data_IF_810040520864
#
_entry.id   IF_810040520864
#
_cell.length_a   1.000
_cell.length_b   1.000
_cell.length_c   1.000
_cell.angle_alpha   90.00
_cell.angle_beta   90.00
_cell.angle_gamma   90.00
#
_symmetry.space_group_name_H-M   'P 1'
#
loop_
_entity.id
_entity.type
_entity.pdbx_description
1 polymer ?
#
# COMPACT_ATOMS: atom_id res chain seq x y z
N UNK A 1 3.99 -14.05 -11.73
CA UNK A 1 3.09 -14.69 -10.82
C UNK A 1 3.89 -14.26 -9.70
N UNK A 2 3.64 -14.46 -8.79
CA UNK A 2 4.32 -13.78 -7.26
C UNK A 2 4.41 -15.13 -6.44
N UNK A 3 5.72 -15.83 -5.79
CA UNK A 3 5.78 -16.44 -5.37
C UNK A 3 5.18 -17.07 -3.81
N UNK A 4 4.01 -17.64 -3.53
CA UNK A 4 3.16 -17.79 -2.42
C UNK A 4 3.76 -18.74 -1.31
N UNK A 5 3.42 -18.11 -0.19
CA UNK A 5 4.08 -19.16 0.90
C UNK A 5 2.70 -19.11 1.89
N UNK A 6 2.18 -20.40 1.85
CA UNK A 6 2.11 -21.26 1.18
C UNK A 6 1.40 -21.56 -0.46
N UNK A 7 2.11 -21.81 -1.00
CA UNK A 7 1.85 -22.00 -2.15
C UNK A 7 0.18 -22.26 -3.04
N UNK A 8 -0.34 -22.70 -2.04
CA UNK A 8 -1.73 -22.98 -1.93
C UNK A 8 -2.43 -22.27 -1.10
N UNK A 9 -3.59 -21.58 -1.47
CA UNK A 9 -4.60 -21.30 -0.81
C UNK A 9 -5.29 -21.91 0.15
N UNK A 10 -5.35 -21.66 1.40
CA UNK A 10 -5.49 -22.21 3.12
C UNK A 10 -6.71 -22.65 2.67
N UNK A 11 -7.57 -23.68 3.03
CA UNK A 11 -8.84 -24.00 2.98
C UNK A 11 -9.65 -23.77 4.15
N UNK A 12 -8.99 -22.86 5.62
CA UNK A 12 -9.63 -22.10 6.53
C UNK A 12 -9.79 -20.83 5.82
N UNK A 13 -9.09 -19.79 4.65
CA UNK A 13 -8.70 -18.71 4.86
C UNK A 13 -10.49 -18.26 4.58
N UNK A 14 -10.84 -16.82 4.46
CA UNK A 14 -11.96 -16.42 4.65
C UNK A 14 -12.01 -16.01 2.49
N UNK A 15 -13.68 -16.16 2.54
CA UNK A 15 -13.93 -16.03 0.91
C UNK A 15 -12.59 -14.84 0.74
N UNK A 16 -12.96 -13.69 1.12
CA UNK A 16 -12.09 -12.34 1.04
C UNK A 16 -10.51 -12.88 1.08
N UNK A 17 -10.43 -13.29 1.76
CA UNK A 17 -8.56 -13.85 1.81
C UNK A 17 -8.26 -14.84 0.72
N UNK A 18 -9.16 -15.99 0.07
CA UNK A 18 -9.39 -16.15 -1.02
C UNK A 18 -9.00 -15.87 -1.96
N UNK A 19 -9.92 -14.67 -2.13
CA UNK A 19 -9.92 -13.80 -3.43
C UNK A 19 -9.00 -13.09 -3.63
N UNK A 20 -7.98 -12.10 -2.61
CA UNK A 20 -6.89 -11.60 -2.32
C UNK A 20 -6.01 -12.73 -2.64
N UNK A 21 -5.73 -13.65 -1.77
CA UNK A 21 -4.43 -14.50 -2.14
C UNK A 21 -4.54 -14.98 -3.81
N UNK A 22 -5.71 -15.17 -4.59
CA UNK A 22 -5.44 -15.57 -5.66
C UNK A 22 -5.46 -13.92 -6.42
N UNK A 23 -5.57 -12.57 -6.59
CA UNK A 23 -5.40 -11.82 -7.02
C UNK A 23 -3.40 -11.36 -6.75
N UNK A 24 -3.26 -11.62 -5.31
CA UNK A 24 -1.79 -11.15 -5.27
C UNK A 24 -0.96 -12.38 -6.08
N UNK A 25 -0.76 -13.23 -6.33
CA UNK A 25 -0.67 -14.55 -6.77
C UNK A 25 -0.57 -14.04 -8.11
N UNK A 26 -1.81 -13.82 -9.16
CA UNK A 26 -1.85 -13.77 -10.40
C UNK A 26 -1.47 -11.84 -10.86
N UNK A 27 -1.79 -11.34 -10.29
CA UNK A 27 -1.45 -9.74 -10.44
C UNK A 27 -0.17 -9.05 -10.00
N UNK A 28 0.72 -9.90 -9.46
CA UNK A 28 1.60 -9.24 -8.60
C UNK A 28 3.08 -9.79 -9.51
N UNK A 29 4.38 -9.15 -9.75
CA UNK A 29 5.49 -9.56 -10.46
C UNK A 29 6.05 -10.83 -9.78
N UNK A 30 6.72 -11.62 -10.70
CA UNK A 30 7.48 -12.90 -10.18
C UNK A 30 8.33 -12.59 -9.20
N UNK A 31 8.81 -11.75 -8.87
CA UNK A 31 10.09 -11.27 -8.06
C UNK A 31 9.44 -11.35 -6.38
N UNK A 32 8.22 -11.04 -6.63
CA UNK A 32 7.75 -10.98 -4.93
C UNK A 32 7.16 -11.94 -4.64
N UNK A 33 7.44 -11.86 -3.22
CA UNK A 33 7.07 -13.19 -1.98
C UNK A 33 5.99 -12.61 -1.43
N UNK A 34 4.90 -13.43 -1.03
CA UNK A 34 4.07 -13.63 -0.17
C UNK A 34 3.53 -14.40 0.44
N UNK A 35 3.58 -13.96 1.99
CA UNK A 35 3.83 -14.43 2.67
C UNK A 35 2.18 -14.91 3.79
N UNK A 36 0.91 -16.05 3.55
CA UNK A 36 0.03 -16.17 4.19
C UNK A 36 -0.21 -16.30 5.52
N UNK A 37 -0.54 -15.59 6.82
CA UNK A 37 -0.75 -15.88 8.28
C UNK A 37 0.95 -15.91 8.76
N UNK A 38 1.86 -15.17 8.26
CA UNK A 38 3.45 -15.85 8.94
C UNK A 38 3.48 -15.90 10.29
N UNK A 39 3.77 -16.44 10.89
CA UNK A 39 4.37 -16.06 12.39
C UNK A 39 5.60 -14.82 12.39
N UNK A 40 5.31 -13.64 13.23
CA UNK A 40 6.20 -12.59 13.49
C UNK A 40 6.40 -12.40 14.74
N UNK A 41 6.82 -13.41 16.16
CA UNK A 41 7.04 -13.43 17.29
C UNK A 41 5.82 -13.59 17.95
N UNK A 42 4.89 -14.52 17.30
CA UNK A 42 3.94 -14.66 18.13
C UNK A 42 2.61 -13.86 17.52
N UNK A 43 3.10 -13.09 16.24
CA UNK A 43 1.53 -12.12 15.90
C UNK A 43 1.43 -12.60 14.45
N UNK A 44 0.63 -12.85 13.67
CA UNK A 44 -0.16 -13.42 12.57
C UNK A 44 -1.09 -12.30 11.78
N UNK A 45 -0.19 -11.36 10.93
CA UNK A 45 -0.53 -10.55 9.97
C UNK A 45 -1.39 -11.56 8.97
N UNK A 46 -2.43 -11.06 8.17
CA UNK A 46 -3.35 -11.93 7.04
C UNK A 46 -2.28 -12.12 6.24
N UNK A 47 -1.38 -11.33 5.65
CA UNK A 47 -0.40 -11.05 4.29
C UNK A 47 0.99 -10.44 4.68
N UNK A 48 2.15 -10.77 4.47
CA UNK A 48 3.16 -9.88 4.29
C UNK A 48 3.92 -10.14 2.55
N UNK A 49 3.85 -9.36 1.85
CA UNK A 49 4.25 -8.95 0.68
C UNK A 49 5.41 -8.83 0.63
N UNK A 50 6.77 -9.30 -0.06
CA UNK A 50 7.78 -8.66 0.05
C UNK A 50 8.36 -8.79 -1.74
N UNK A 51 8.39 -7.24 -2.08
CA UNK A 51 9.28 -6.97 -3.37
C UNK A 51 10.48 -6.12 -3.56
N UNK A 52 11.31 -6.33 -4.43
CA UNK A 52 12.57 -5.63 -4.46
C UNK A 52 12.29 -4.27 -4.60
N UNK A 53 11.52 -4.01 -5.30
CA UNK A 53 11.16 -2.50 -5.42
C UNK A 53 9.76 -2.05 -4.82
N UNK A 54 9.21 -2.64 -3.79
CA UNK A 54 8.00 -2.51 -3.13
C UNK A 54 8.63 -2.17 -1.52
N UNK A 55 9.39 -2.94 -1.66
CA UNK A 55 9.81 -3.43 0.01
C UNK A 55 9.08 -4.22 0.99
N UNK A 56 8.92 -4.24 2.12
CA UNK A 56 7.92 -5.14 2.98
C UNK A 56 6.40 -4.33 3.17
N UNK A 57 5.25 -5.07 2.56
CA UNK A 57 3.90 -5.21 2.61
C UNK A 57 3.42 -5.42 3.60
N UNK A 58 2.38 -5.15 4.71
CA UNK A 58 1.92 -5.76 5.48
C UNK A 58 0.42 -5.68 5.31
N UNK A 59 -1.05 -6.59 5.11
CA UNK A 59 -1.86 -6.71 4.90
C UNK A 59 -2.69 -7.15 6.08
N UNK A 60 -3.82 -6.39 6.27
CA UNK A 60 -4.61 -7.00 7.31
C UNK A 60 -6.14 -7.18 6.06
N UNK A 61 -6.98 -8.17 6.49
CA UNK A 61 -8.04 -8.05 5.52
C UNK A 61 -9.10 -8.46 6.73
N UNK A 62 -10.39 -7.55 6.55
CA UNK A 62 -11.44 -7.33 7.23
C UNK A 62 -12.57 -7.49 6.13
N UNK A 63 -13.82 -8.71 6.61
CA UNK A 63 -14.53 -8.96 5.89
C UNK A 63 -15.86 -8.16 6.22
N UNK A 64 -15.76 -7.46 6.82
CA UNK A 64 -16.83 -5.71 7.34
C UNK A 64 -17.57 -5.76 5.46
N UNK A 65 -18.50 -5.16 6.00
CA UNK A 65 -19.15 -3.47 4.94
C UNK A 65 -18.87 -2.36 5.43
N UNK A 66 -18.90 -1.98 4.46
CA UNK A 66 -19.32 -0.41 4.32
C UNK A 66 -20.54 0.04 5.33
N UNK A 67 -21.36 -0.92 5.12
CA UNK A 67 -22.79 -0.02 5.92
C UNK A 67 -23.09 -0.95 7.42
N UNK A 68 -21.51 -1.93 7.64
CA UNK A 68 -21.32 -2.56 9.10
C UNK A 68 -20.92 -1.36 10.28
N UNK A 69 -19.78 -0.57 9.42
CA UNK A 69 -19.08 0.57 10.19
C UNK A 69 -20.10 1.38 11.16
N UNK A 70 -20.26 1.37 11.80
CA UNK A 70 -20.82 2.66 12.20
C UNK A 70 -20.35 3.56 13.15
N UNK A 71 -19.06 3.26 13.58
CA UNK A 71 -17.99 4.28 13.76
C UNK A 71 -16.41 4.19 13.55
N UNK A 72 -15.65 5.13 12.73
CA UNK A 72 -14.22 4.56 12.76
C UNK A 72 -13.52 5.48 12.83
N UNK A 73 -12.25 5.30 13.94
CA UNK A 73 -11.43 5.73 14.15
C UNK A 73 -9.40 5.18 14.19
N UNK A 74 -8.72 6.35 14.10
CA UNK A 74 -7.46 6.01 13.93
C UNK A 74 -7.29 4.40 15.28
N UNK A 75 -7.83 4.21 16.08
CA UNK A 75 -7.92 3.84 17.45
C UNK A 75 -9.08 2.63 17.33
N UNK A 76 -9.77 2.58 16.62
CA UNK A 76 -11.34 1.49 17.09
C UNK A 76 -12.16 1.32 16.15
N UNK A 77 -13.00 0.81 15.73
CA UNK A 77 -14.06 0.55 14.87
C UNK A 77 -15.53 -0.03 15.85
N UNK A 78 -16.48 0.40 15.42
CA UNK A 78 -17.55 -0.01 16.02
C UNK A 78 -18.52 -0.70 14.72
N UNK A 79 -18.40 -2.18 14.80
CA UNK A 79 -18.98 -2.55 13.86
C UNK A 79 -20.26 -3.25 14.46
N UNK A 80 -21.46 -3.25 13.35
CA UNK A 80 -22.73 -3.86 13.63
C UNK A 80 -22.57 -5.05 12.95
N UNK A 81 -22.72 -6.67 14.06
CA UNK A 81 -22.87 -7.48 13.41
C UNK A 81 -24.39 -8.02 13.06
N UNK A 82 -24.58 -9.30 12.47
CA UNK A 82 -25.89 -10.12 12.05
C UNK A 82 -26.36 -10.11 13.43
N UNK A 83 -27.61 -9.23 12.96
CA UNK A 83 -28.52 -9.32 14.87
C UNK A 83 -28.17 -8.06 15.41
N UNK A 84 -27.69 -6.78 14.92
CA UNK A 84 -27.75 -6.08 15.57
C UNK A 84 -27.12 -5.45 17.13
N UNK A 85 -25.83 -6.84 17.16
CA UNK A 85 -24.70 -6.14 18.32
C UNK A 85 -24.02 -5.18 17.78
N UNK A 86 -22.92 -4.44 18.35
CA UNK A 86 -21.78 -3.69 18.16
C UNK A 86 -20.88 -4.28 18.87
N UNK A 87 -20.03 -4.34 18.09
CA UNK A 87 -18.95 -4.91 18.70
C UNK A 87 -17.73 -4.35 18.04
N UNK A 88 -16.61 -3.82 19.36
CA UNK A 88 -15.88 -2.79 19.27
C UNK A 88 -14.22 -3.48 18.99
N UNK A 89 -14.10 -3.23 17.94
CA UNK A 89 -12.73 -3.33 17.50
C UNK A 89 -11.55 -3.25 17.10
N UNK A 90 -10.45 -3.33 17.42
CA UNK A 90 -9.33 -2.37 16.74
C UNK A 90 -9.20 -2.30 16.08
N UNK A 91 -8.84 -0.89 15.29
CA UNK A 91 -8.23 -0.42 13.79
C UNK A 91 -6.99 -1.42 13.62
N UNK A 92 -7.59 -1.54 12.28
CA UNK A 92 -6.76 -2.53 11.05
C UNK A 92 -5.48 -2.14 10.89
N UNK A 93 -4.82 -0.80 10.62
CA UNK A 93 -4.02 0.04 10.37
C UNK A 93 -3.27 -0.08 12.11
N UNK A 94 -4.40 0.13 13.02
CA UNK A 94 -3.23 0.12 14.21
C UNK A 94 -2.78 -1.60 14.56
N UNK A 95 -3.73 -2.31 14.05
CA UNK A 95 -3.25 -3.47 14.13
C UNK A 95 -2.09 -4.18 13.78
N UNK A 96 -1.92 -3.80 12.53
CA UNK A 96 -0.94 -3.65 11.35
C UNK A 96 0.23 -2.76 11.75
N UNK A 97 0.39 -1.61 11.96
CA UNK A 97 1.33 -1.47 13.21
C UNK A 97 2.31 -1.66 13.77
N UNK A 98 1.30 -2.69 14.73
CA UNK A 98 1.99 -3.27 15.95
C UNK A 98 2.76 -4.13 15.34
N UNK A 99 2.45 -4.98 14.12
CA UNK A 99 3.63 -5.92 13.27
C UNK A 99 4.55 -5.41 12.54
N UNK A 100 4.30 -4.24 11.83
CA UNK A 100 5.47 -3.31 11.99
C UNK A 100 6.77 -3.46 12.82
N UNK A 101 5.81 -2.79 13.51
CA UNK A 101 7.11 -2.36 15.10
C UNK A 101 7.70 -3.62 15.49
N UNK A 102 7.22 -4.64 15.32
CA UNK A 102 7.63 -5.99 15.80
C UNK A 102 8.53 -6.44 14.45
N UNK A 103 8.48 -6.62 13.21
CA UNK A 103 9.56 -6.57 12.09
C UNK A 103 10.46 -5.37 12.28
N UNK A 104 10.10 -4.37 12.18
CA UNK A 104 11.13 -3.30 12.11
C UNK A 104 12.85 -3.29 13.11
N UNK A 105 11.82 -3.51 14.47
CA UNK A 105 12.57 -4.11 15.54
C UNK A 105 13.73 -5.23 15.77
N UNK A 106 12.83 -5.85 14.60
CA UNK A 106 14.06 -7.40 14.84
C UNK A 106 14.73 -7.47 13.47
N UNK A 107 14.37 -6.47 12.46
CA UNK A 107 15.29 -6.39 11.05
C UNK A 107 16.62 -5.75 11.07
N UNK A 108 16.21 -4.41 12.02
CA UNK A 108 17.19 -3.36 12.34
C UNK A 108 18.55 -4.12 12.90
N UNK A 109 18.41 -5.05 14.02
CA UNK A 109 19.50 -6.30 14.39
C UNK A 109 20.30 -6.46 13.37
N UNK A 110 20.26 -6.65 12.16
CA UNK A 110 21.14 -6.91 10.96
C UNK A 110 21.51 -5.84 9.95
N UNK A 111 22.89 -5.55 10.48
CA UNK A 111 23.58 -4.06 9.87
C UNK A 111 23.20 -4.19 8.04
N UNK A 112 23.14 -5.39 7.47
CA UNK A 112 22.91 -5.84 6.23
C UNK A 112 21.81 -5.40 5.45
N UNK A 113 20.85 -4.96 6.12
CA UNK A 113 19.46 -4.72 5.60
C UNK A 113 19.15 -2.82 6.09
N UNK A 114 20.39 -2.57 7.20
CA UNK A 114 20.10 -1.28 7.37
C UNK A 114 21.43 -0.27 6.39
N UNK A 115 20.82 0.81 6.17
CA UNK A 115 21.79 2.20 4.99
C UNK A 115 22.97 2.23 6.07
N UNK A 116 24.20 2.13 5.68
CA UNK A 116 25.03 2.83 6.10
C UNK A 116 25.92 3.77 6.04
N UNK A 117 25.26 4.66 5.72
CA UNK A 117 25.59 6.17 5.23
C UNK A 117 24.33 7.03 5.24
N UNK A 118 24.73 8.33 5.15
CA UNK A 118 23.53 9.39 4.81
C UNK A 118 22.75 9.78 5.71
N UNK A 119 21.51 10.43 5.55
CA UNK A 119 20.45 11.20 6.56
C UNK A 119 19.68 10.01 7.46
N UNK A 120 19.77 8.72 6.67
CA UNK A 120 18.93 7.53 7.01
C UNK A 120 19.62 6.59 7.36
N UNK A 121 20.82 6.70 7.74
CA UNK A 121 21.42 5.90 8.37
C UNK A 121 21.50 5.13 9.47
N UNK A 122 21.34 3.90 9.79
CA UNK A 122 20.96 2.70 10.95
C UNK A 122 19.47 2.70 10.60
N UNK A 123 18.74 3.18 9.84
CA UNK A 123 17.27 2.89 9.16
C UNK A 123 17.59 1.55 8.17
N UNK A 124 16.28 1.22 8.16
CA UNK A 124 16.33 -0.23 7.26
C UNK A 124 16.78 0.13 5.47
N UNK A 125 16.95 -0.66 5.22
CA UNK A 125 17.53 -0.04 3.85
C UNK A 125 16.34 -0.38 2.49
N UNK A 126 15.18 -0.46 2.83
CA UNK A 126 13.83 -0.67 2.45
C UNK A 126 12.74 0.17 3.33
N UNK A 127 11.48 -0.20 2.33
CA UNK A 127 10.40 0.61 3.13
C UNK A 127 9.48 -0.48 3.87
N UNK A 128 8.85 -0.01 4.42
CA UNK A 128 7.51 -1.12 5.14
C UNK A 128 6.38 -0.59 5.22
N UNK A 129 5.57 -0.94 4.62
CA UNK A 129 3.91 -0.52 4.81
C UNK A 129 3.32 -1.67 5.56
N UNK A 130 1.97 -0.57 6.25
CA UNK A 130 0.81 -1.21 6.27
C UNK A 130 -0.30 -0.94 5.47
N UNK A 131 -1.26 -1.65 5.18
CA UNK A 131 -2.42 -1.40 4.74
C UNK A 131 -3.54 -2.52 4.90
N UNK A 132 -5.06 -2.22 5.10
CA UNK A 132 -6.28 -3.11 5.51
C UNK A 132 -6.99 -3.15 4.45
N UNK A 133 -7.28 -4.07 4.33
CA UNK A 133 -8.64 -4.48 2.41
C UNK A 133 -9.75 -4.81 2.93
N UNK A 134 -10.80 -4.22 2.92
CA UNK A 134 -12.45 -4.32 3.33
C UNK A 134 -12.78 -4.90 2.18
N UNK A 135 -12.87 -6.48 1.83
CA UNK A 135 -13.20 -7.44 0.99
C UNK A 135 -14.54 -7.75 0.53
N UNK A 136 -15.72 -7.35 1.63
CA UNK A 136 -17.11 -6.74 1.38
C UNK A 136 -17.26 -5.96 0.33
N UNK A 137 -18.49 -6.05 -0.89
CA UNK A 137 -18.71 -5.11 -1.93
C UNK A 137 -17.98 -3.93 -2.13
N UNK A 138 -16.50 -4.32 -2.75
CA UNK A 138 -15.68 -3.96 -3.32
C UNK A 138 -16.35 -4.10 -4.96
N UNK A 139 -16.99 -2.97 -5.84
CA UNK A 139 -17.24 -2.22 -6.78
C UNK A 139 -17.00 -1.48 -7.16
N UNK A 140 -16.38 -1.40 -8.72
CA UNK A 140 -15.38 -0.02 -9.55
C UNK A 140 -16.78 0.67 -9.44
N UNK A 141 -17.98 0.61 -9.67
CA UNK A 141 -19.26 1.26 -10.36
C UNK A 141 -19.39 1.86 -8.42
N UNK A 142 -19.16 1.86 -7.31
CA UNK A 142 -19.18 2.66 -6.24
C UNK A 142 -18.51 3.98 -6.39
N UNK A 143 -19.21 4.90 -6.12
CA UNK A 143 -18.16 6.17 -5.59
C UNK A 143 -17.34 6.49 -4.57
N UNK A 144 -16.39 6.48 -4.76
CA UNK A 144 -14.64 6.09 -3.83
C UNK A 144 -13.36 6.53 -4.34
N UNK A 145 -12.47 6.54 -3.84
CA UNK A 145 -10.81 6.95 -4.10
C UNK A 145 -10.78 5.77 -4.99
N UNK A 146 -9.88 6.07 -5.60
CA UNK A 146 -9.39 4.87 -6.59
C UNK A 146 -7.70 5.04 -6.41
N UNK A 147 -6.90 3.89 -5.62
CA UNK A 147 -5.90 3.57 -6.15
C UNK A 147 -5.66 3.00 -7.46
N UNK A 148 -4.56 3.30 -8.12
CA UNK A 148 -4.85 2.75 -9.68
C UNK A 148 -2.96 3.13 -9.70
N UNK A 149 -2.26 2.09 -10.49
CA UNK A 149 -0.88 2.25 -10.97
C UNK A 149 -1.01 3.22 -12.34
N UNK A 150 -0.04 4.11 -12.68
CA UNK A 150 0.22 4.72 -13.74
C UNK A 150 -0.27 4.22 -15.12
N UNK A 151 -0.26 2.81 -15.41
CA UNK A 151 -0.11 2.37 -16.59
C UNK A 151 -1.20 1.75 -16.19
N UNK A 152 -2.28 1.65 -15.49
CA UNK A 152 -3.60 1.36 -15.41
C UNK A 152 -4.55 2.44 -15.24
N UNK A 153 -4.12 3.69 -15.37
CA UNK A 153 -5.20 4.90 -15.50
C UNK A 153 -5.13 5.25 -16.69
N UNK A 154 -4.00 4.72 -18.15
CA UNK A 154 -4.30 5.03 -19.30
C UNK A 154 -5.82 5.42 -19.53
N UNK A 155 -6.49 6.57 -20.21
CA UNK A 155 -7.89 6.44 -20.70
C UNK A 155 -8.81 6.86 -19.28
N UNK A 156 -8.40 6.93 -18.46
CA UNK A 156 -9.55 8.12 -17.22
C UNK A 156 -9.06 8.96 -16.92
N UNK A 157 -9.95 9.15 -16.49
CA UNK A 157 -9.85 10.79 -16.08
C UNK A 157 -10.58 10.90 -14.43
N UNK A 158 -10.30 11.73 -13.62
CA UNK A 158 -10.66 11.90 -12.26
C UNK A 158 -10.56 13.69 -11.89
N UNK A 159 -11.85 13.66 -11.26
CA UNK A 159 -11.95 15.10 -10.78
C UNK A 159 -10.48 15.72 -10.13
N UNK A 160 -10.37 14.55 -8.87
CA UNK A 160 -8.42 14.95 -8.10
C UNK A 160 -7.51 13.35 -8.78
N UNK A 161 -6.76 14.10 -8.96
CA UNK A 161 -5.38 13.31 -8.77
C UNK A 161 -4.44 13.39 -7.59
N UNK A 162 -3.90 12.17 -6.97
CA UNK A 162 -2.65 12.96 -5.86
C UNK A 162 -2.04 11.56 -6.53
N UNK A 163 -1.28 11.92 -6.84
CA UNK A 163 0.65 11.45 -7.22
C UNK A 163 1.34 11.58 -6.26
N UNK A 164 1.58 10.19 -5.40
CA UNK A 164 2.39 9.92 -4.39
C UNK A 164 3.80 10.01 -5.00
N UNK A 165 4.86 10.21 -4.04
CA UNK A 165 6.00 9.62 -4.24
C UNK A 165 6.78 10.14 -5.60
N UNK A 166 6.49 11.37 -5.93
CA UNK A 166 7.41 12.26 -7.27
C UNK A 166 8.49 11.52 -7.48
N UNK A 167 9.25 11.61 -6.57
CA UNK A 167 10.70 11.67 -6.96
C UNK A 167 10.94 9.83 -7.55
N UNK A 168 9.74 8.53 -7.92
CA UNK A 168 10.46 7.41 -8.18
C UNK A 168 10.39 7.91 -9.41
N UNK A 169 9.77 8.55 -10.55
CA UNK A 169 9.70 9.15 -11.71
C UNK A 169 11.12 9.74 -12.22
N UNK A 170 12.18 9.76 -10.97
CA UNK A 170 13.34 9.92 -11.32
C UNK A 170 14.28 8.74 -11.05
N UNK A 171 13.97 7.38 -11.30
CA UNK A 171 14.80 6.51 -11.08
C UNK A 171 14.32 5.55 -12.52
N UNK A 172 15.64 5.20 -12.90
CA UNK A 172 15.57 4.05 -14.27
C UNK A 172 15.69 4.81 -15.48
N UNK A 173 15.02 4.34 -16.60
CA UNK A 173 14.76 5.27 -17.93
C UNK A 173 14.02 6.75 -17.87
N UNK A 174 14.68 7.33 -17.88
CA UNK A 174 13.91 8.40 -17.59
C UNK A 174 13.09 9.20 -18.96
N UNK A 175 13.10 8.80 -20.07
CA UNK A 175 12.71 9.31 -20.96
C UNK A 175 11.00 8.40 -20.94
N UNK A 176 10.50 7.03 -19.69
CA UNK A 176 9.83 6.03 -19.71
C UNK A 176 9.19 6.71 -18.69
N UNK A 177 9.96 7.08 -17.31
CA UNK A 177 9.98 7.70 -16.19
C UNK A 177 8.86 9.44 -16.56
N UNK A 178 9.74 10.28 -17.14
CA UNK A 178 8.53 11.35 -17.88
C UNK A 178 7.60 11.01 -18.66
N UNK A 179 7.29 10.19 -19.32
CA UNK A 179 6.19 9.61 -19.76
C UNK A 179 4.92 9.52 -18.68
N UNK A 180 5.38 8.72 -17.86
CA UNK A 180 4.62 7.93 -17.00
C UNK A 180 4.04 9.53 -15.83
N UNK A 181 5.24 10.13 -15.33
CA UNK A 181 4.66 11.40 -14.90
C UNK A 181 3.66 11.92 -15.55
N UNK A 182 3.88 12.85 -16.91
CA UNK A 182 2.92 13.23 -17.66
C UNK A 182 1.66 12.47 -17.94
N UNK A 183 1.47 11.33 -18.42
CA UNK A 183 -0.01 9.92 -18.29
C UNK A 183 -0.59 10.70 -16.83
N UNK A 184 0.23 10.93 -15.74
CA UNK A 184 -0.71 10.93 -14.13
C UNK A 184 -1.12 11.74 -14.15
N UNK A 185 -0.37 13.17 -14.51
CA UNK A 185 -0.47 14.58 -14.03
C UNK A 185 -1.83 14.88 -15.22
N UNK A 186 -1.90 14.46 -16.04
CA UNK A 186 -2.74 14.58 -17.79
C UNK A 186 -4.04 13.72 -17.08
N UNK A 187 -4.58 12.56 -16.04
CA UNK A 187 -5.55 12.28 -15.65
C UNK A 187 -6.51 13.35 -14.73
N UNK A 188 -5.95 14.37 -13.86
CA UNK A 188 -6.33 15.25 -13.90
C UNK A 188 -7.49 16.17 -14.33
N UNK A 189 -8.54 16.45 -13.91
CA UNK A 189 -9.82 17.50 -14.06
C UNK A 189 -9.47 18.89 -13.61
N UNK A 190 -9.66 18.73 -12.30
CA UNK A 190 -9.85 19.66 -11.53
C UNK A 190 -8.71 20.10 -10.54
N UNK A 191 -7.95 19.39 -9.71
CA UNK A 191 -7.39 19.02 -8.61
C UNK A 191 -6.50 17.96 -9.03
N UNK A 192 -4.78 18.25 -9.40
CA UNK A 192 -3.73 17.83 -9.33
C UNK A 192 -2.81 17.66 -8.29
N UNK A 193 -2.38 17.36 -7.09
CA UNK A 193 -1.51 16.95 -6.06
C UNK A 193 -0.53 16.40 -6.32
N UNK A 194 0.77 16.65 -6.12
CA UNK A 194 2.05 15.96 -6.12
C UNK A 194 2.56 16.05 -4.86
N UNK A 195 3.08 15.00 -4.21
CA UNK A 195 3.89 14.79 -3.43
C UNK A 195 5.05 13.68 -3.55
N UNK A 196 6.11 14.41 -3.01
CA UNK A 196 7.44 13.54 -3.28
C UNK A 196 8.50 14.26 -2.11
N UNK A 197 9.59 13.92 -1.83
CA UNK A 197 10.34 13.80 -0.70
C UNK A 197 12.35 14.04 -1.30
N UNK A 198 13.03 14.20 -0.77
CA UNK A 198 14.38 14.32 -0.75
C UNK A 198 14.89 15.04 -1.97
N UNK A 199 16.36 15.05 -2.26
CA UNK A 199 16.85 16.07 -3.42
C UNK A 199 17.24 15.46 -4.89
N UNK A 200 16.11 15.06 -5.43
CA UNK A 200 15.71 14.30 -7.03
C UNK A 200 15.86 15.54 -7.77
N UNK A 201 16.48 15.45 -9.22
CA UNK A 201 16.09 16.41 -9.98
C UNK A 201 14.96 17.08 -10.26
N UNK A 202 14.34 15.56 -10.88
CA UNK A 202 12.50 15.74 -11.18
C UNK A 202 11.66 16.40 -9.76
N UNK A 203 11.63 16.78 -8.76
CA UNK A 203 11.20 17.39 -7.72
C UNK A 203 11.53 18.66 -7.74
N UNK A 204 12.75 19.14 -8.19
CA UNK A 204 13.55 20.57 -7.72
C UNK A 204 12.35 21.02 -9.55
N UNK A 205 12.42 20.59 -10.76
CA UNK A 205 11.96 20.66 -11.80
C UNK A 205 10.51 20.99 -11.66
N UNK A 206 10.12 20.57 -10.76
CA UNK A 206 8.81 20.49 -10.66
C UNK A 206 8.65 22.17 -9.41
N UNK A 207 9.02 21.98 -8.84
CA UNK A 207 9.16 23.05 -7.53
C UNK A 207 9.47 24.29 -8.54
N UNK A 208 10.40 24.83 -9.11
CA UNK A 208 10.90 25.42 -10.97
C UNK A 208 9.92 25.79 -10.81
N UNK A 209 8.62 25.13 -11.90
CA UNK A 209 8.13 25.23 -12.24
C UNK A 209 6.90 25.65 -11.17
N UNK A 210 6.28 27.27 -11.38
CA UNK A 210 5.74 27.82 -11.01
C UNK A 210 3.75 27.39 -11.37
N UNK A 211 3.78 26.34 -11.88
CA UNK A 211 2.62 25.50 -11.75
C UNK A 211 2.11 24.56 -11.32
N UNK A 212 2.63 23.65 -10.16
CA UNK A 212 2.47 22.96 -9.60
C UNK A 212 2.93 22.92 -8.10
N UNK A 213 1.76 22.78 -7.18
CA UNK A 213 1.56 22.46 -5.95
C UNK A 213 2.25 21.24 -5.61
N UNK A 214 3.92 21.24 -5.26
CA UNK A 214 4.90 19.86 -4.64
C UNK A 214 4.66 20.12 -3.29
N UNK A 215 4.05 19.28 -2.77
CA UNK A 215 4.04 19.05 -1.26
C UNK A 215 5.51 18.51 -0.98
N UNK A 216 6.69 18.57 -0.23
CA UNK A 216 8.22 18.16 -0.10
C UNK A 216 8.19 17.94 1.59
#
# INVERSE_FOLDING_TARGET
MALMVPDCTPSKASSGEKRLFQTLRDELPDDCYVYYEPNVKGLYPDFIIWGPTLGLLILEVKGWSASQILRASDQNFEIEQPGGQIELQQSPLRQGKGYQDALMNKLKGYSILCQDDGDYQGKLAFPIGVGAIMTSNYSSRHPGVRLITVKSALGLEFKAVIVLWVQQFGVGDEAEARRELYVSMTRAQDVLCLFGSGRFPVLRELEDSDGFDVAS
#
